data_IF_294892738383
#
_entry.id   IF_294892738383
#
_cell.length_a   1.000
_cell.length_b   1.000
_cell.length_c   1.000
_cell.angle_alpha   90.00
_cell.angle_beta   90.00
_cell.angle_gamma   90.00
#
_symmetry.space_group_name_H-M   'P 1'
#
loop_
_entity.id
_entity.type
_entity.pdbx_description
1 polymer ?
#
# COMPACT_ATOMS: atom_id res chain seq x y z
N UNK A 1 -4.05 9.95 47.70
CA UNK A 1 -4.70 10.29 46.70
C UNK A 1 -3.75 9.75 45.75
N UNK A 2 -3.89 8.41 44.84
CA UNK A 2 -2.76 8.66 43.96
C UNK A 2 -2.58 9.26 42.58
N UNK A 3 -1.39 9.43 42.34
CA UNK A 3 -0.73 9.85 41.30
C UNK A 3 -0.43 9.36 40.00
N UNK A 4 -0.70 8.78 38.67
CA UNK A 4 0.39 8.05 38.01
C UNK A 4 1.09 8.82 37.78
N UNK A 5 2.49 8.30 37.74
CA UNK A 5 4.15 8.39 36.96
C UNK A 5 4.42 8.30 35.48
N UNK A 6 3.86 7.21 35.13
CA UNK A 6 4.27 6.77 33.38
C UNK A 6 2.77 7.20 33.13
N UNK A 7 2.31 8.10 32.83
CA UNK A 7 1.53 8.52 31.78
C UNK A 7 1.85 9.52 31.23
N UNK A 8 1.13 9.90 29.74
CA UNK A 8 1.72 10.66 28.99
C UNK A 8 1.45 11.96 29.71
N UNK A 9 1.29 13.42 28.52
CA UNK A 9 1.13 14.96 29.34
C UNK A 9 1.50 14.75 30.60
N UNK A 10 1.71 14.54 32.06
CA UNK A 10 2.80 14.90 32.74
C UNK A 10 3.80 14.82 32.95
N UNK A 11 4.45 15.85 33.43
CA UNK A 11 6.40 16.17 33.46
C UNK A 11 6.56 15.76 31.98
N UNK A 12 6.42 16.36 31.10
CA UNK A 12 7.02 16.21 29.93
C UNK A 12 8.59 16.89 30.32
N UNK A 13 9.50 15.67 30.22
CA UNK A 13 11.27 16.54 30.14
C UNK A 13 11.64 16.04 28.29
N UNK A 14 11.73 16.96 27.51
CA UNK A 14 12.78 16.51 26.38
C UNK A 14 14.33 16.34 26.52
N UNK A 15 14.43 16.75 27.99
CA UNK A 15 16.26 16.48 27.96
C UNK A 15 16.06 14.69 28.52
N UNK A 16 15.05 14.18 28.99
CA UNK A 16 15.24 12.82 29.05
C UNK A 16 16.08 12.98 30.94
N UNK A 17 16.06 13.88 31.67
CA UNK A 17 17.01 14.01 33.10
C UNK A 17 16.50 13.45 34.30
N UNK A 18 15.42 13.01 33.48
CA UNK A 18 14.14 12.12 34.74
C UNK A 18 13.75 10.88 34.55
N UNK A 19 14.45 9.71 35.31
CA UNK A 19 14.66 8.53 35.13
C UNK A 19 13.45 7.81 36.23
N UNK A 20 13.25 6.09 35.99
CA UNK A 20 12.44 5.48 36.89
C UNK A 20 12.98 3.75 37.00
N UNK A 21 12.66 2.88 37.40
CA UNK A 21 13.13 1.89 36.93
C UNK A 21 11.27 1.00 36.38
N UNK A 22 11.85 0.07 35.88
CA UNK A 22 10.79 -1.11 35.44
C UNK A 22 10.22 -1.59 36.86
N UNK A 23 10.91 -1.33 37.51
CA UNK A 23 9.92 -1.82 39.03
C UNK A 23 9.07 -0.99 39.63
N UNK A 24 9.03 0.02 39.63
CA UNK A 24 8.11 1.55 39.17
C UNK A 24 7.53 1.38 38.45
N UNK A 25 7.32 1.06 37.34
CA UNK A 25 6.48 0.71 36.65
C UNK A 25 5.39 -0.76 36.47
N UNK A 26 5.84 -1.67 37.44
CA UNK A 26 5.46 -2.94 37.79
C UNK A 26 3.96 -2.69 39.32
N UNK A 27 4.83 -1.79 40.05
CA UNK A 27 4.09 -1.19 40.86
C UNK A 27 2.67 -0.40 40.66
N UNK A 28 3.27 0.64 39.88
CA UNK A 28 2.12 1.30 38.55
C UNK A 28 0.76 0.36 38.35
N UNK A 29 1.46 -0.37 37.58
CA UNK A 29 0.51 -1.27 36.93
C UNK A 29 -0.25 -1.99 37.31
N UNK A 30 0.26 -2.31 38.27
CA UNK A 30 -0.61 -3.47 39.35
C UNK A 30 -1.36 -2.44 40.42
N UNK A 31 -1.35 -1.45 41.25
CA UNK A 31 -1.97 -0.78 41.48
C UNK A 31 -2.96 -0.30 40.58
N UNK A 32 -2.73 0.28 39.26
CA UNK A 32 -4.06 0.67 38.24
C UNK A 32 -5.05 -0.52 37.73
N UNK A 33 -4.65 -1.70 38.15
CA UNK A 33 -5.56 -2.94 37.31
C UNK A 33 -6.45 -3.28 38.67
N UNK A 34 -6.18 -2.89 39.60
CA UNK A 34 -7.09 -3.52 40.55
C UNK A 34 -7.81 -2.56 41.76
N UNK A 35 -7.07 -1.23 41.20
CA UNK A 35 -7.39 0.27 42.43
C UNK A 35 -7.39 1.03 41.41
N UNK A 36 -8.49 1.86 41.53
CA UNK A 36 -9.25 3.56 40.52
C UNK A 36 -8.13 4.50 41.13
N UNK A 37 -7.76 5.36 40.60
CA UNK A 37 -7.78 6.61 41.40
C UNK A 37 -7.75 7.39 42.95
N UNK A 38 -9.14 6.86 43.19
CA UNK A 38 -9.79 7.04 44.28
C UNK A 38 -9.43 6.10 45.39
N UNK A 39 -8.81 5.27 45.21
CA UNK A 39 -8.53 3.87 45.36
C UNK A 39 -9.43 2.74 45.91
N UNK A 40 -10.45 3.07 45.16
CA UNK A 40 -11.50 1.44 44.93
C UNK A 40 -11.53 1.17 44.29
N UNK A 41 -11.94 -0.45 44.27
CA UNK A 41 -11.71 -1.87 42.86
C UNK A 41 -12.42 -1.01 41.77
N UNK A 42 -11.03 -0.90 40.54
CA UNK A 42 -11.28 -1.87 39.32
C UNK A 42 -12.10 -2.32 38.74
N UNK A 43 -12.66 -1.77 37.87
CA UNK A 43 -13.81 -2.57 36.59
C UNK A 43 -13.32 -3.93 36.53
N UNK A 44 -12.21 -4.09 36.21
CA UNK A 44 -11.13 -4.81 35.54
C UNK A 44 -10.37 -5.70 36.83
N UNK A 45 -11.18 -5.65 37.90
CA UNK A 45 -10.31 -6.64 39.10
C UNK A 45 -11.11 -7.74 38.99
N UNK A 46 -12.55 -7.47 37.73
CA UNK A 46 -12.89 -9.37 38.09
C UNK A 46 -12.40 -10.25 36.98
N UNK A 47 -11.28 -9.77 36.55
CA UNK A 47 -10.16 -10.72 35.67
C UNK A 47 -9.47 -11.87 35.97
N UNK A 48 -9.31 -12.59 36.54
CA UNK A 48 -8.65 -13.73 36.89
C UNK A 48 -7.25 -13.50 37.80
N UNK A 49 -7.12 -11.92 38.33
CA UNK A 49 -6.40 -12.21 40.19
C UNK A 49 -4.76 -12.08 39.65
N UNK A 50 -4.37 -12.31 37.94
CA UNK A 50 -2.98 -12.36 37.90
C UNK A 50 -2.16 -11.07 37.67
N UNK A 51 -0.98 -10.71 39.01
CA UNK A 51 -0.30 -9.70 39.37
C UNK A 51 0.44 -9.81 37.95
N UNK A 52 0.82 -8.52 37.31
CA UNK A 52 1.30 -7.65 36.01
C UNK A 52 2.89 -8.04 36.22
N UNK A 53 3.32 -9.12 36.10
CA UNK A 53 4.61 -9.54 36.20
C UNK A 53 6.09 -9.20 35.23
N UNK A 54 7.85 -8.73 35.07
CA UNK A 54 8.60 -8.67 34.47
C UNK A 54 7.97 -9.40 33.09
N UNK A 55 7.85 -11.01 33.30
CA UNK A 55 7.36 -11.36 31.72
C UNK A 55 5.96 -11.09 31.27
N UNK A 56 5.31 -10.45 32.00
CA UNK A 56 4.21 -9.84 31.10
C UNK A 56 4.87 -8.73 30.97
N UNK A 57 5.81 -8.48 30.43
CA UNK A 57 6.27 -7.04 29.61
C UNK A 57 7.09 -7.88 28.36
N UNK A 58 7.21 -9.07 28.42
CA UNK A 58 8.59 -9.72 27.49
C UNK A 58 7.93 -9.15 25.94
N UNK A 59 6.71 -9.08 25.65
CA UNK A 59 6.43 -8.98 24.25
C UNK A 59 6.32 -7.96 23.77
N UNK A 60 6.02 -6.32 25.11
CA UNK A 60 6.36 -5.24 24.37
C UNK A 60 8.30 -5.03 24.68
N UNK A 61 9.01 -5.55 24.97
CA UNK A 61 10.28 -5.57 25.31
C UNK A 61 11.34 -6.06 24.13
N UNK A 62 10.63 -7.72 23.09
CA UNK A 62 10.60 -7.95 22.41
C UNK A 62 10.45 -6.97 21.42
N UNK A 63 9.23 -6.66 20.61
CA UNK A 63 8.65 -5.83 20.05
C UNK A 63 9.37 -4.52 19.49
N UNK A 64 9.71 -3.97 21.16
CA UNK A 64 10.88 -2.74 21.03
C UNK A 64 12.23 -2.82 20.77
N UNK A 65 13.10 -4.27 20.94
CA UNK A 65 14.10 -4.41 20.67
C UNK A 65 14.21 -4.38 19.22
N UNK A 66 13.13 -4.99 18.64
CA UNK A 66 13.14 -5.49 17.33
C UNK A 66 12.89 -4.03 16.22
N UNK A 67 12.09 -3.23 16.87
CA UNK A 67 11.51 -1.89 15.93
C UNK A 67 12.79 -1.31 16.08
N UNK A 68 13.00 -0.98 17.54
CA UNK A 68 14.36 0.54 17.70
C UNK A 68 15.72 -0.05 18.56
N UNK A 69 15.81 -1.10 18.28
CA UNK A 69 17.16 -1.63 19.13
C UNK A 69 17.25 -1.93 20.76
N UNK A 70 15.99 -1.26 21.14
CA UNK A 70 15.93 -0.99 22.53
C UNK A 70 16.06 -2.49 23.27
N UNK A 71 17.18 -2.65 24.01
CA UNK A 71 17.26 -3.76 24.91
C UNK A 71 16.45 -3.67 25.98
N UNK A 72 16.38 -5.04 26.11
CA UNK A 72 15.26 -5.21 27.75
C UNK A 72 16.20 -4.63 29.00
N UNK A 73 15.51 -3.77 29.78
CA UNK A 73 16.23 -3.16 30.73
C UNK A 73 16.39 -3.88 32.01
N UNK A 74 17.25 -4.20 32.84
CA UNK A 74 17.45 -4.57 34.51
C UNK A 74 15.72 -4.15 35.18
N UNK A 75 15.17 -4.84 36.28
CA UNK A 75 14.02 -4.62 37.07
C UNK A 75 14.57 -2.52 37.41
N UNK A 76 15.56 -3.03 37.97
CA UNK A 76 16.36 -1.67 39.06
C UNK A 76 17.47 -0.69 38.34
N UNK A 77 17.61 -0.66 36.92
CA UNK A 77 18.42 -0.04 36.06
C UNK A 77 17.33 1.40 36.00
N UNK A 78 17.85 2.34 36.73
CA UNK A 78 17.15 3.57 35.51
C UNK A 78 17.17 3.83 34.25
N UNK A 79 15.87 4.14 33.83
CA UNK A 79 15.87 4.28 32.16
C UNK A 79 14.77 5.80 32.15
N UNK A 80 14.94 6.69 31.34
CA UNK A 80 14.30 8.12 30.84
C UNK A 80 12.85 7.76 31.46
N UNK A 81 11.91 8.52 31.93
CA UNK A 81 10.68 8.55 32.17
C UNK A 81 9.77 8.21 30.80
N UNK A 82 10.20 8.92 29.90
CA UNK A 82 9.38 8.22 28.67
C UNK A 82 9.67 7.23 27.81
N UNK A 83 10.79 6.78 27.82
CA UNK A 83 10.55 4.99 28.25
C UNK A 83 9.42 4.21 28.33
N UNK A 84 9.83 4.93 30.44
CA UNK A 84 8.88 4.02 30.84
C UNK A 84 6.93 4.51 30.33
N UNK A 85 6.54 5.40 30.71
CA UNK A 85 5.92 5.39 29.37
C UNK A 85 5.29 4.60 28.41
N UNK A 86 6.17 4.92 27.21
CA UNK A 86 6.15 3.98 26.28
C UNK A 86 5.87 2.86 26.43
N UNK A 87 6.38 2.12 27.02
CA UNK A 87 6.34 0.72 27.49
C UNK A 87 4.80 0.35 28.52
N UNK A 88 4.59 0.95 29.25
CA UNK A 88 3.16 1.52 29.72
C UNK A 88 2.13 1.86 28.56
N UNK A 89 2.30 2.48 27.99
CA UNK A 89 1.19 2.79 27.05
C UNK A 89 1.20 1.55 25.53
N UNK A 90 2.16 0.49 25.53
CA UNK A 90 2.13 -0.62 24.19
C UNK A 90 1.66 -1.97 25.27
N UNK A 91 2.10 -2.22 26.44
CA UNK A 91 1.33 -3.09 27.29
C UNK A 91 -0.11 -3.15 27.66
N UNK A 92 -0.60 -1.79 28.16
CA UNK A 92 -2.36 -0.93 28.29
C UNK A 92 -2.86 -1.36 26.79
N UNK A 93 -2.02 -0.97 25.90
CA UNK A 93 -3.10 -1.07 24.16
C UNK A 93 -3.22 -2.50 23.98
N UNK A 94 -2.26 -3.26 24.05
CA UNK A 94 -1.75 -4.57 23.85
C UNK A 94 -2.91 -5.28 24.57
N UNK A 95 -3.28 -5.32 25.87
CA UNK A 95 -3.85 -6.19 26.71
C UNK A 95 -5.52 -5.59 26.63
N UNK A 96 -5.89 -4.36 26.18
CA UNK A 96 -7.41 -3.66 25.73
C UNK A 96 -7.51 -4.30 24.27
N UNK A 97 -6.67 -4.74 23.43
CA UNK A 97 -6.56 -5.48 22.22
C UNK A 97 -6.39 -6.47 21.84
N UNK A 98 -6.88 -7.40 22.45
CA UNK A 98 -7.26 -8.86 22.80
C UNK A 98 -5.44 -9.63 22.13
N UNK A 99 -4.53 -8.97 22.91
CA UNK A 99 -2.71 -9.30 22.29
C UNK A 99 -2.45 -9.06 21.15
N UNK A 100 -3.21 -9.01 20.15
CA UNK A 100 -2.81 -8.75 18.63
C UNK A 100 -1.89 -6.99 18.58
N UNK A 101 -1.41 -6.53 19.39
CA UNK A 101 -0.90 -5.19 19.15
C UNK A 101 0.46 -5.33 18.44
N UNK A 102 1.27 -6.69 18.94
CA UNK A 102 2.20 -6.42 18.31
C UNK A 102 2.26 -7.00 16.62
N UNK A 103 1.27 -8.15 16.45
CA UNK A 103 0.73 -8.62 15.33
C UNK A 103 0.94 -7.60 14.07
N UNK A 104 -0.12 -6.72 14.96
CA UNK A 104 -0.94 -5.57 13.89
C UNK A 104 0.29 -4.49 13.45
N UNK A 105 1.29 -4.41 14.55
CA UNK A 105 2.42 -3.08 14.54
C UNK A 105 3.58 -3.94 13.77
N UNK A 106 3.77 -5.23 13.56
CA UNK A 106 5.08 -5.85 13.02
C UNK A 106 5.32 -5.46 11.15
N UNK A 107 6.78 -4.88 10.81
CA UNK A 107 6.55 -4.18 9.86
C UNK A 107 6.92 -5.34 9.08
N UNK A 108 6.42 -5.89 7.28
CA UNK A 108 6.64 -6.69 6.73
C UNK A 108 8.31 -7.21 6.55
N UNK A 109 9.28 -6.15 6.40
CA UNK A 109 10.94 -6.24 6.19
C UNK A 109 11.28 -6.86 7.98
N UNK A 110 10.29 -7.39 8.91
CA UNK A 110 10.71 -7.74 10.18
C UNK A 110 10.13 -8.82 10.36
N UNK A 111 9.23 -9.09 9.19
CA UNK A 111 8.64 -10.90 9.24
C UNK A 111 7.15 -10.36 9.45
N UNK A 112 6.59 -9.39 10.13
CA UNK A 112 5.15 -9.44 9.79
C UNK A 112 4.43 -9.74 8.29
N UNK A 113 2.99 -9.77 8.70
CA UNK A 113 2.46 -10.49 7.36
C UNK A 113 1.82 -9.59 7.08
N UNK A 114 1.88 -8.04 5.53
CA UNK A 114 1.87 -6.95 5.06
C UNK A 114 0.49 -6.97 4.41
N UNK A 115 0.09 -6.18 4.23
CA UNK A 115 -1.72 -5.60 4.16
C UNK A 115 -1.82 -4.51 4.21
N UNK A 116 -2.20 -4.02 2.10
CA UNK A 116 -2.35 -2.94 1.70
C UNK A 116 -3.96 -2.17 2.30
N UNK A 117 -3.98 -2.72 3.21
CA UNK A 117 -5.28 -2.34 4.06
C UNK A 117 -5.05 -1.87 5.13
N UNK A 118 -3.42 -1.71 5.24
CA UNK A 118 -3.11 -1.39 6.64
C UNK A 118 -3.15 0.96 6.32
N UNK A 119 -4.05 1.27 6.41
CA UNK A 119 -4.43 2.66 6.40
C UNK A 119 -4.15 3.67 7.73
N UNK A 120 -3.73 4.74 7.34
CA UNK A 120 -3.74 5.69 8.97
C UNK A 120 -4.08 7.12 8.14
N UNK A 121 -5.04 7.47 7.45
CA UNK A 121 -5.58 8.71 6.48
C UNK A 121 -6.67 8.40 5.76
N UNK A 122 -7.37 8.91 6.12
CA UNK A 122 -9.18 9.08 5.44
C UNK A 122 -9.79 7.80 6.17
N UNK A 123 -11.42 8.10 6.08
CA UNK A 123 -12.09 7.61 6.75
C UNK A 123 -12.54 6.03 5.81
N UNK A 124 -11.67 4.78 5.86
CA UNK A 124 -12.13 3.56 4.99
C UNK A 124 -13.23 2.81 5.65
N UNK A 125 -13.56 2.17 4.41
CA UNK A 125 -15.00 1.28 5.17
C UNK A 125 -14.46 -0.19 5.68
N UNK A 126 -13.03 -0.28 5.45
CA UNK A 126 -11.98 -1.10 6.22
C UNK A 126 -11.45 -0.97 7.17
N UNK A 127 -10.80 -2.22 7.94
CA UNK A 127 -9.62 -1.94 9.34
C UNK A 127 -10.17 -0.92 9.98
N UNK A 128 -10.97 -0.36 10.51
CA UNK A 128 -11.41 0.87 11.53
C UNK A 128 -10.77 0.95 12.77
N UNK A 129 -10.96 -0.78 13.49
CA UNK A 129 -10.47 -1.36 14.29
C UNK A 129 -8.78 -0.71 14.71
N UNK A 130 -7.59 -1.47 13.20
CA UNK A 130 -6.35 -1.27 13.49
C UNK A 130 -6.06 0.07 13.52
N UNK A 131 -6.99 0.51 12.53
CA UNK A 131 -6.94 2.53 12.25
C UNK A 131 -6.54 3.15 13.69
N UNK A 132 -8.01 2.89 14.38
CA UNK A 132 -7.93 3.73 15.39
C UNK A 132 -6.79 3.27 16.69
N UNK A 133 -6.56 2.25 16.23
CA UNK A 133 -5.37 1.89 17.54
C UNK A 133 -3.75 2.43 17.22
N UNK A 134 -3.73 2.80 15.78
CA UNK A 134 -2.54 3.52 15.12
C UNK A 134 -2.75 4.84 15.99
N UNK A 135 -3.82 5.77 15.39
CA UNK A 135 -4.39 6.71 15.79
C UNK A 135 -4.01 7.39 17.11
N UNK A 136 -4.64 6.32 18.17
CA UNK A 136 -4.49 6.44 19.60
C UNK A 136 -2.79 6.30 19.86
N UNK A 137 -1.90 5.70 19.40
CA UNK A 137 -0.83 5.43 19.62
C UNK A 137 0.00 6.52 19.19
N UNK A 138 -0.21 7.19 17.49
CA UNK A 138 0.67 8.06 17.53
C UNK A 138 -0.04 9.50 18.08
N UNK A 139 -1.23 9.66 18.47
CA UNK A 139 -1.48 11.21 19.14
C UNK A 139 -1.48 11.27 20.52
N UNK A 140 -0.63 9.69 21.42
CA UNK A 140 -0.24 9.65 22.67
C UNK A 140 1.00 9.94 22.35
N UNK A 141 1.81 9.21 21.74
CA UNK A 141 3.33 9.72 21.86
C UNK A 141 3.61 10.42 21.53
N UNK A 142 2.97 11.60 20.31
CA UNK A 142 3.36 12.77 19.78
C UNK A 142 3.43 13.68 21.17
N UNK A 143 2.57 13.73 22.28
CA UNK A 143 3.11 14.42 23.54
C UNK A 143 4.45 14.44 24.48
N UNK A 144 4.46 13.34 23.60
CA UNK A 144 6.39 13.01 24.43
C UNK A 144 7.38 13.72 23.35
N UNK A 145 7.16 14.04 22.44
CA UNK A 145 7.94 14.45 20.93
C UNK A 145 8.10 15.94 21.16
N UNK A 146 9.46 16.44 21.15
CA UNK A 146 9.93 17.57 20.81
C UNK A 146 8.63 18.28 19.54
N UNK A 147 8.48 19.10 19.67
CA UNK A 147 7.43 19.69 18.78
C UNK A 147 7.93 20.49 17.33
N UNK A 148 8.94 20.36 17.48
CA UNK A 148 9.90 21.16 15.84
C UNK A 148 10.34 19.64 15.34
N UNK A 149 11.05 18.56 16.04
CA UNK A 149 10.89 17.36 15.53
C UNK A 149 10.04 16.75 14.84
N UNK A 150 8.23 16.48 15.82
CA UNK A 150 7.01 16.43 15.51
C UNK A 150 7.10 16.78 13.75
N UNK A 151 7.39 17.88 13.59
CA UNK A 151 6.97 18.93 12.73
C UNK A 151 7.58 18.33 11.43
N UNK A 152 9.13 18.36 11.73
CA UNK A 152 9.76 17.57 10.80
C UNK A 152 9.24 16.22 10.35
N UNK A 153 8.91 15.68 11.30
CA UNK A 153 8.70 14.10 11.09
C UNK A 153 7.03 14.27 9.88
N UNK A 154 6.31 15.19 10.44
CA UNK A 154 5.23 15.20 9.74
C UNK A 154 5.49 15.73 8.41
N UNK A 155 6.10 16.67 8.20
CA UNK A 155 7.12 17.38 6.83
C UNK A 155 7.41 15.78 5.81
N UNK A 156 8.23 15.58 6.64
CA UNK A 156 9.17 14.10 5.78
C UNK A 156 8.42 13.36 5.31
N UNK A 157 7.84 12.71 6.23
CA UNK A 157 6.54 11.47 6.41
C UNK A 157 5.44 11.56 6.13
N UNK A 158 5.43 12.10 4.70
CA UNK A 158 3.85 12.33 3.88
C UNK A 158 3.06 10.74 4.04
N UNK A 159 1.66 11.40 3.43
CA UNK A 159 1.03 9.93 3.27
C UNK A 159 1.25 9.11 2.38
N UNK A 160 1.16 7.56 2.73
CA UNK A 160 1.39 6.44 1.70
C UNK A 160 1.38 6.98 0.29
N UNK A 161 -0.27 7.06 0.12
CA UNK A 161 -0.83 8.15 -1.50
C UNK A 161 0.30 8.86 -1.59
N UNK A 162 0.13 9.87 -1.04
CA UNK A 162 1.02 11.43 -1.40
C UNK A 162 2.60 10.90 -1.56
N UNK A 163 2.72 9.99 -0.86
CA UNK A 163 4.27 9.40 -0.88
C UNK A 163 4.66 8.92 -2.55
N UNK A 164 3.36 8.11 -3.12
CA UNK A 164 3.40 7.37 -4.12
C UNK A 164 3.33 7.93 -5.59
N UNK A 165 2.71 9.45 -5.20
CA UNK A 165 2.25 10.27 -6.23
C UNK A 165 3.79 10.99 -6.83
N UNK A 166 4.49 11.35 -5.12
CA UNK A 166 5.74 11.67 -5.41
C UNK A 166 7.21 11.43 -6.30
N UNK A 167 6.92 9.76 -5.95
CA UNK A 167 7.50 8.80 -6.59
C UNK A 167 7.44 8.43 -7.58
N UNK A 168 5.84 8.48 -8.01
CA UNK A 168 5.38 8.54 -9.84
C UNK A 168 6.02 9.33 -10.61
N UNK A 169 5.93 11.02 -9.76
CA UNK A 169 6.49 12.64 -10.46
C UNK A 169 7.99 11.71 -10.54
N UNK A 170 8.41 11.82 -9.71
CA UNK A 170 10.18 11.60 -9.51
C UNK A 170 10.22 10.09 -10.74
N UNK A 171 9.80 9.38 -11.19
CA UNK A 171 9.83 8.04 -11.98
C UNK A 171 9.74 9.15 -13.92
N UNK A 172 9.13 10.03 -13.62
CA UNK A 172 8.71 10.76 -15.11
C UNK A 172 9.69 11.97 -15.23
N UNK A 173 11.06 12.22 -14.34
CA UNK A 173 11.79 13.06 -14.29
C UNK A 173 13.28 11.91 -14.65
N UNK A 174 13.15 11.18 -13.76
CA UNK A 174 14.39 10.15 -13.56
C UNK A 174 14.19 9.12 -15.16
N UNK A 175 13.00 8.82 -15.35
CA UNK A 175 13.10 8.48 -17.14
C UNK A 175 12.90 9.33 -18.35
N UNK A 176 12.82 10.61 -18.11
CA UNK A 176 13.10 11.66 -18.91
C UNK A 176 14.70 11.17 -19.79
N UNK A 177 15.61 11.24 -19.71
CA UNK A 177 16.81 11.27 -20.57
C UNK A 177 16.64 9.76 -21.34
N UNK A 178 15.72 8.66 -21.02
CA UNK A 178 15.79 7.72 -21.78
C UNK A 178 15.02 7.68 -22.43
N UNK A 179 13.55 8.19 -22.53
CA UNK A 179 12.51 8.68 -23.58
C UNK A 179 12.60 9.58 -24.64
N UNK A 180 13.93 10.81 -24.23
CA UNK A 180 14.26 11.70 -25.48
C UNK A 180 15.53 10.97 -26.02
N UNK A 181 16.38 9.88 -25.55
CA UNK A 181 17.40 9.61 -26.50
C UNK A 181 16.37 8.58 -27.57
N UNK A 182 15.61 7.32 -26.76
CA UNK A 182 15.13 6.59 -27.58
C UNK A 182 13.80 6.93 -28.53
N UNK A 183 13.36 7.93 -28.25
CA UNK A 183 11.74 8.35 -28.90
C UNK A 183 11.00 7.33 -29.44
N UNK A 184 10.45 6.50 -29.58
CA UNK A 184 8.96 5.75 -30.29
C UNK A 184 10.20 4.51 -30.32
N UNK A 185 11.08 4.39 -29.59
CA UNK A 185 12.14 2.89 -30.05
C UNK A 185 11.39 1.89 -29.05
N UNK A 186 10.74 1.27 -28.20
CA UNK A 186 9.82 0.65 -27.85
C UNK A 186 11.03 -0.59 -26.86
N UNK A 187 11.28 -0.92 -27.52
CA UNK A 187 12.69 -2.47 -27.83
C UNK A 187 13.53 -1.41 -26.61
N UNK A 188 14.52 -0.36 -27.68
CA UNK A 188 15.63 0.12 -26.71
C UNK A 188 15.09 0.67 -25.69
N UNK A 189 13.78 1.89 -25.34
CA UNK A 189 13.31 1.98 -24.01
C UNK A 189 13.60 1.06 -22.90
N UNK A 190 12.54 -0.08 -23.51
CA UNK A 190 12.25 -1.66 -22.42
C UNK A 190 13.75 -1.79 -21.80
N UNK A 191 15.33 -2.08 -22.82
CA UNK A 191 16.56 -2.54 -22.27
C UNK A 191 16.91 -1.39 -21.53
N UNK A 192 17.43 -0.04 -21.80
CA UNK A 192 17.47 1.00 -20.84
C UNK A 192 16.56 1.05 -19.54
N UNK A 193 15.28 0.97 -19.79
CA UNK A 193 14.82 0.68 -17.88
C UNK A 193 14.97 -0.33 -17.07
N UNK A 194 15.29 -2.12 -17.87
CA UNK A 194 15.74 -2.75 -17.48
C UNK A 194 17.37 -2.44 -16.86
N UNK A 195 18.16 -1.87 -17.60
CA UNK A 195 19.30 -1.86 -16.64
C UNK A 195 19.21 -0.89 -15.52
N UNK A 196 18.52 0.39 -15.39
CA UNK A 196 18.38 1.03 -14.68
C UNK A 196 17.42 0.30 -13.53
N UNK A 197 16.74 -0.48 -13.90
CA UNK A 197 15.82 -1.52 -12.57
C UNK A 197 17.12 -2.33 -12.02
N UNK A 198 17.80 -2.84 -12.64
CA UNK A 198 18.89 -3.37 -12.03
C UNK A 198 20.46 -2.78 -11.47
N UNK A 199 20.18 -1.76 -11.40
CA UNK A 199 21.19 -0.71 -11.06
C UNK A 199 20.32 0.02 -9.47
N UNK A 200 19.33 0.05 -9.43
CA UNK A 200 18.48 -0.03 -8.31
C UNK A 200 18.31 -1.03 -7.40
N UNK A 201 18.46 -2.19 -7.79
CA UNK A 201 18.40 -3.30 -6.89
C UNK A 201 19.41 -3.78 -6.69
N UNK A 202 20.53 -3.01 -7.08
CA UNK A 202 21.99 -3.18 -6.87
C UNK A 202 22.80 -1.78 -4.95
N UNK A 203 21.58 -0.76 -5.53
CA UNK A 203 21.78 0.25 -4.73
C UNK A 203 21.42 -0.03 -3.12
N UNK A 204 22.27 0.17 -2.27
CA UNK A 204 22.38 0.29 -0.66
C UNK A 204 22.29 1.36 0.32
N UNK A 205 21.54 1.48 0.79
CA UNK A 205 21.53 2.64 1.41
C UNK A 205 22.10 2.57 2.45
N UNK A 206 23.49 3.58 3.04
CA UNK A 206 24.07 3.16 4.63
C UNK A 206 23.32 2.86 5.56
N UNK A 207 24.01 2.07 6.39
CA UNK A 207 23.39 1.43 7.70
C UNK A 207 23.92 2.36 8.58
N UNK A 208 22.50 2.73 8.91
CA UNK A 208 22.53 4.14 10.43
C UNK A 208 22.20 3.47 11.76
N UNK A 209 22.37 4.36 12.54
CA UNK A 209 21.97 3.98 14.17
C UNK A 209 21.36 4.49 14.86
N UNK A 210 20.46 4.80 15.09
CA UNK A 210 19.36 5.94 15.59
C UNK A 210 19.31 5.69 16.77
N UNK A 211 19.42 6.91 17.68
CA UNK A 211 20.24 6.82 19.32
C UNK A 211 18.86 8.01 19.64
N UNK A 212 17.60 7.87 18.84
CA UNK A 212 16.46 8.51 19.23
C UNK A 212 15.64 8.07 20.45
N UNK A 213 14.83 9.16 21.42
CA UNK A 213 14.35 8.75 22.50
C UNK A 213 13.08 7.75 21.95
N UNK A 214 12.85 7.01 22.56
CA UNK A 214 11.85 5.94 22.50
C UNK A 214 10.58 6.45 22.13
N UNK A 215 9.96 7.69 22.39
CA UNK A 215 8.87 8.25 21.66
C UNK A 215 9.00 8.24 20.49
N UNK A 216 9.97 8.84 19.80
CA UNK A 216 10.26 9.64 18.90
C UNK A 216 10.62 8.76 17.86
N UNK A 217 11.15 7.91 18.38
CA UNK A 217 11.53 6.44 17.29
C UNK A 217 9.80 5.73 16.81
N UNK A 218 9.75 5.50 18.01
CA UNK A 218 8.63 4.51 18.17
C UNK A 218 7.07 5.19 17.35
N UNK A 219 7.33 6.99 17.01
CA UNK A 219 6.68 7.68 16.79
C UNK A 219 6.83 7.46 14.63
N UNK A 220 8.00 7.92 14.65
CA UNK A 220 8.17 7.92 13.57
C UNK A 220 8.18 6.48 12.61
N UNK A 221 8.60 4.92 13.51
CA UNK A 221 8.49 3.88 12.53
C UNK A 221 6.92 3.78 12.49
N UNK A 222 5.60 4.22 13.47
CA UNK A 222 4.15 3.84 12.86
C UNK A 222 3.80 5.19 11.66
N UNK A 223 4.49 5.99 11.57
CA UNK A 223 4.40 7.10 10.35
C UNK A 223 4.97 6.27 9.12
N UNK A 224 5.83 5.59 9.01
CA UNK A 224 6.69 5.02 8.06
C UNK A 224 6.14 3.64 7.74
N UNK A 225 5.08 2.66 8.90
CA UNK A 225 4.71 1.61 8.50
C UNK A 225 3.40 1.13 7.67
N UNK A 226 2.75 2.46 7.27
CA UNK A 226 1.61 2.03 6.09
C UNK A 226 2.14 1.72 4.56
N UNK A 227 3.28 2.55 4.84
CA UNK A 227 4.20 2.64 3.46
C UNK A 227 5.11 1.72 3.51
N UNK A 228 5.39 0.87 4.38
CA UNK A 228 6.12 -0.30 4.39
C UNK A 228 4.82 -1.89 4.08
N UNK A 229 3.87 -1.55 4.44
CA UNK A 229 2.58 -2.44 4.32
C UNK A 229 2.18 -2.28 3.10
N UNK A 230 2.23 -1.57 2.36
CA UNK A 230 1.94 -1.46 0.87
C UNK A 230 3.26 -1.78 0.03
N UNK A 231 4.87 -1.37 0.58
CA UNK A 231 5.37 -2.00 -0.58
C UNK A 231 5.61 -3.56 -0.70
N UNK A 232 5.31 -4.07 0.72
CA UNK A 232 5.26 -5.71 1.10
C UNK A 232 4.10 -6.35 0.13
N UNK A 233 2.78 -6.48 0.77
CA UNK A 233 2.02 -6.46 -0.04
C UNK A 233 1.93 -6.22 -1.87
N UNK A 234 2.00 -5.13 -2.52
CA UNK A 234 2.02 -4.52 -3.25
C UNK A 234 3.11 -5.60 -4.31
N UNK A 235 4.75 -6.49 -3.69
CA UNK A 235 5.18 -6.93 -4.45
C UNK A 235 5.07 -8.53 -4.73
N UNK A 236 3.69 -8.74 -3.72
CA UNK A 236 3.24 -9.96 -3.35
C UNK A 236 1.67 -9.99 -4.88
N UNK A 237 1.02 -8.70 -4.71
CA UNK A 237 0.18 -8.67 -5.48
C UNK A 237 0.24 -8.57 -7.00
N UNK A 238 1.67 -7.97 -7.34
CA UNK A 238 2.01 -7.95 -9.06
C UNK A 238 2.68 -9.30 -9.67
N UNK A 239 2.78 -9.91 -8.66
CA UNK A 239 3.12 -11.42 -9.00
C UNK A 239 2.26 -12.17 -8.91
N UNK A 240 1.07 -12.15 -8.20
CA UNK A 240 0.16 -12.89 -8.24
C UNK A 240 -0.94 -12.26 -9.70
N UNK A 241 -0.51 -11.19 -9.99
CA UNK A 241 -1.53 -10.25 -11.08
C UNK A 241 -0.78 -11.07 -12.71
N UNK A 242 0.04 -11.54 -12.51
CA UNK A 242 0.92 -12.33 -13.86
C UNK A 242 -0.13 -13.10 -14.59
N UNK A 243 -0.45 -12.55 -15.72
CA UNK A 243 -0.88 -13.63 -17.21
C UNK A 243 0.24 -14.37 -17.61
N UNK A 244 -0.06 -15.47 -16.99
CA UNK A 244 0.92 -16.51 -17.48
C UNK A 244 0.98 -17.24 -19.07
N UNK A 245 0.47 -17.00 -19.23
CA UNK A 245 0.64 -16.63 -20.99
C UNK A 245 0.93 -16.01 -22.30
N UNK A 246 1.48 -16.04 -22.98
CA UNK A 246 1.86 -15.48 -24.37
C UNK A 246 0.75 -15.18 -24.94
N UNK A 247 0.15 -13.59 -24.43
CA UNK A 247 -0.72 -12.67 -24.81
C UNK A 247 0.01 -12.05 -26.34
N UNK A 248 -1.46 -12.51 -27.61
CA UNK A 248 -0.76 -12.41 -28.65
C UNK A 248 -1.05 -10.67 -29.22
N UNK A 249 -0.10 -10.32 -29.38
CA UNK A 249 -0.55 -9.02 -29.85
C UNK A 249 -1.56 -8.83 -31.14
N UNK A 250 -2.63 -8.03 -30.78
CA UNK A 250 -4.01 -8.13 -31.54
C UNK A 250 -4.60 -6.73 -32.43
N UNK A 251 -3.11 -6.49 -32.54
CA UNK A 251 -3.62 -4.37 -33.12
C UNK A 251 -4.24 -4.18 -34.36
N UNK A 252 -3.91 -4.94 -35.43
CA UNK A 252 -4.18 -5.30 -36.56
C UNK A 252 -5.92 -5.89 -36.59
N UNK A 253 -6.20 -6.38 -35.42
CA UNK A 253 -7.17 -6.87 -35.18
C UNK A 253 -8.53 -6.21 -34.86
N UNK A 254 -8.16 -4.95 -33.82
CA UNK A 254 -8.37 -4.12 -33.34
C UNK A 254 -8.77 -2.98 -34.32
N UNK A 255 -7.69 -2.51 -34.93
CA UNK A 255 -7.68 -1.76 -36.43
C UNK A 255 -8.99 -1.80 -37.63
N UNK A 256 -9.15 -3.20 -37.52
CA UNK A 256 -9.79 -3.71 -38.43
C UNK A 256 -11.29 -3.17 -37.86
N UNK A 257 -11.51 -3.53 -36.64
CA UNK A 257 -12.68 -3.35 -36.03
C UNK A 257 -13.30 -1.73 -35.76
N UNK A 258 -12.20 -1.09 -35.27
CA UNK A 258 -11.78 0.57 -35.47
C UNK A 258 -12.61 1.09 -37.00
N UNK A 259 -12.04 0.35 -37.81
CA UNK A 259 -12.64 0.76 -38.88
C UNK A 259 -14.13 0.66 -39.05
N UNK A 260 -14.42 -0.64 -39.19
CA UNK A 260 -15.86 -0.92 -38.95
C UNK A 260 -16.78 0.39 -37.75
N UNK A 261 -16.67 0.08 -36.93
CA UNK A 261 -16.78 1.36 -36.07
C UNK A 261 -16.88 2.88 -36.33
N UNK A 262 -15.68 3.51 -37.21
CA UNK A 262 -15.68 4.74 -38.11
C UNK A 262 -17.13 4.56 -38.96
N UNK A 263 -16.97 3.59 -39.76
CA UNK A 263 -18.19 3.71 -40.70
C UNK A 263 -19.52 3.91 -39.48
N UNK A 264 -20.10 3.35 -39.02
CA UNK A 264 -21.07 3.08 -38.02
C UNK A 264 -21.23 4.48 -37.00
N UNK A 265 -20.48 5.29 -37.04
CA UNK A 265 -20.61 6.16 -35.79
C UNK A 265 -20.13 7.92 -36.68
N UNK A 266 -20.03 7.25 -37.87
CA UNK A 266 -19.71 8.54 -39.24
C UNK A 266 -18.53 9.53 -38.57
N UNK A 267 -17.49 9.26 -38.15
CA UNK A 267 -16.38 9.87 -37.69
C UNK A 267 -15.09 8.60 -37.77
N UNK A 268 -13.86 9.26 -37.52
CA UNK A 268 -12.87 8.41 -37.95
C UNK A 268 -12.75 8.06 -36.26
N UNK A 269 -12.45 6.43 -36.58
CA UNK A 269 -11.56 6.12 -34.99
C UNK A 269 -10.60 5.13 -35.07
N UNK A 270 -9.91 5.56 -34.21
CA UNK A 270 -8.57 4.71 -33.79
C UNK A 270 -8.52 4.04 -32.88
N UNK A 271 -7.27 3.32 -32.37
CA UNK A 271 -7.84 2.07 -31.58
C UNK A 271 -7.25 2.79 -29.68
N UNK A 272 -6.94 4.39 -29.94
CA UNK A 272 -6.94 5.23 -28.96
C UNK A 272 -7.47 6.13 -28.85
N UNK A 273 -8.94 6.08 -30.07
CA UNK A 273 -9.74 7.54 -30.03
C UNK A 273 -10.58 7.36 -28.82
N UNK A 274 -10.79 7.70 -27.65
CA UNK A 274 -11.98 8.03 -26.82
C UNK A 274 -13.08 7.68 -27.39
N UNK A 275 -13.83 6.30 -27.27
CA UNK A 275 -15.13 6.41 -27.87
C UNK A 275 -16.42 6.33 -27.23
N UNK A 276 -15.53 6.52 -25.71
CA UNK A 276 -16.71 6.09 -24.70
C UNK A 276 -16.65 6.18 -23.02
N UNK A 277 -17.31 6.45 -22.00
CA UNK A 277 -17.16 6.63 -20.73
C UNK A 277 -17.41 5.29 -19.63
N UNK A 278 -17.18 5.47 -18.40
CA UNK A 278 -17.50 4.08 -17.64
C UNK A 278 -18.87 3.87 -17.77
N UNK A 279 -19.53 5.06 -17.72
CA UNK A 279 -21.45 4.87 -17.40
C UNK A 279 -21.62 4.25 -19.01
N UNK A 280 -20.99 4.96 -20.53
CA UNK A 280 -21.35 4.54 -21.70
C UNK A 280 -20.79 3.21 -22.26
N UNK A 281 -20.04 2.51 -20.42
CA UNK A 281 -19.48 1.31 -21.61
C UNK A 281 -20.34 0.52 -21.43
N UNK A 282 -21.14 0.14 -20.73
CA UNK A 282 -21.94 -0.83 -20.51
C UNK A 282 -22.89 -1.27 -22.24
N UNK A 283 -23.19 -0.27 -22.44
CA UNK A 283 -24.29 0.10 -23.65
C UNK A 283 -23.20 0.10 -24.71
N UNK A 284 -22.09 0.34 -25.29
CA UNK A 284 -21.23 0.04 -26.17
C UNK A 284 -20.62 -0.87 -25.77
N UNK A 285 -20.60 -2.03 -25.03
CA UNK A 285 -20.51 -3.27 -24.95
C UNK A 285 -21.42 -4.51 -25.56
N UNK A 286 -22.83 -3.90 -25.54
CA UNK A 286 -23.83 -4.89 -25.98
C UNK A 286 -24.06 -4.37 -27.55
N UNK A 287 -23.41 -3.56 -28.15
CA UNK A 287 -24.03 -3.22 -28.96
C UNK A 287 -22.70 -3.82 -29.85
N UNK A 288 -21.67 -3.76 -29.39
CA UNK A 288 -20.59 -4.81 -29.91
C UNK A 288 -20.03 -6.23 -29.37
N UNK A 289 -20.93 -6.74 -28.80
CA UNK A 289 -20.49 -7.94 -27.96
C UNK A 289 -20.08 -9.00 -29.01
N UNK A 290 -20.76 -9.13 -30.00
CA UNK A 290 -20.22 -10.17 -31.39
C UNK A 290 -18.53 -10.32 -31.58
N UNK A 291 -18.50 -9.14 -31.63
CA UNK A 291 -17.12 -8.49 -32.52
C UNK A 291 -16.21 -8.21 -30.90
N UNK A 292 -16.09 -7.62 -29.79
CA UNK A 292 -15.53 -7.42 -28.82
C UNK A 292 -15.52 -8.98 -28.34
N UNK A 293 -15.70 -9.93 -28.66
CA UNK A 293 -15.88 -11.38 -28.02
C UNK A 293 -14.89 -12.49 -28.97
N UNK A 294 -14.76 -12.19 -29.97
CA UNK A 294 -13.52 -12.67 -30.48
C UNK A 294 -12.55 -12.01 -30.42
N UNK A 295 -12.36 -10.77 -30.30
CA UNK A 295 -10.74 -10.01 -29.82
C UNK A 295 -10.67 -10.48 -28.71
N UNK A 296 -11.10 -10.42 -27.53
CA UNK A 296 -11.16 -10.95 -26.51
C UNK A 296 -10.31 -12.59 -26.62
N UNK A 297 -11.43 -13.61 -27.27
CA UNK A 297 -10.68 -14.88 -27.41
C UNK A 297 -9.51 -14.59 -28.33
N UNK A 298 -9.30 -13.73 -29.37
CA UNK A 298 -7.81 -13.17 -29.68
C UNK A 298 -7.03 -13.36 -28.78
N UNK A 299 -7.22 -12.08 -27.92
CA UNK A 299 -5.96 -11.65 -26.92
C UNK A 299 -5.68 -12.84 -25.61
N UNK A 300 -6.82 -13.16 -25.57
CA UNK A 300 -6.79 -14.41 -24.32
C UNK A 300 -6.16 -15.79 -24.57
N UNK A 301 -7.07 -16.18 -25.60
CA UNK A 301 -6.93 -17.60 -26.37
C UNK A 301 -8.18 -18.43 -25.53
N UNK A 302 -8.91 -17.58 -24.71
CA UNK A 302 -10.02 -18.22 -24.22
C UNK A 302 -11.43 -18.36 -24.81
N UNK A 303 -12.11 -19.27 -25.33
CA UNK A 303 -13.37 -18.92 -25.92
C UNK A 303 -14.01 -18.22 -25.22
N UNK A 304 -15.03 -17.54 -25.88
CA UNK A 304 -15.80 -16.34 -25.71
C UNK A 304 -16.77 -15.88 -26.53
N UNK A 305 -18.07 -15.97 -25.85
CA UNK A 305 -19.12 -16.02 -26.61
C UNK A 305 -19.93 -14.31 -26.14
N UNK A 306 -20.81 -13.98 -27.51
CA UNK A 306 -21.85 -12.81 -26.43
C UNK A 306 -21.84 -12.62 -25.29
N UNK A 307 -22.41 -13.67 -25.18
CA UNK A 307 -23.38 -13.79 -23.45
C UNK A 307 -22.00 -14.49 -22.28
N UNK A 308 -20.80 -14.71 -22.42
CA UNK A 308 -19.38 -14.51 -21.80
C UNK A 308 -19.20 -12.90 -21.65
N UNK A 309 -19.11 -12.29 -22.36
CA UNK A 309 -19.21 -10.64 -22.58
C UNK A 309 -20.00 -9.89 -21.88
N UNK A 310 -21.23 -10.22 -21.78
CA UNK A 310 -21.78 -9.61 -21.41
C UNK A 310 -22.43 -9.86 -19.72
N UNK A 311 -22.10 -11.27 -19.27
CA UNK A 311 -21.75 -11.61 -17.76
C UNK A 311 -20.77 -10.88 -16.98
N UNK A 312 -19.81 -10.15 -17.70
CA UNK A 312 -18.60 -9.57 -17.23
C UNK A 312 -18.52 -7.69 -16.83
N UNK A 313 -19.68 -7.68 -17.95
CA UNK A 313 -19.80 -5.98 -17.77
C UNK A 313 -19.47 -5.31 -16.90
N UNK A 314 -20.43 -5.76 -15.53
CA UNK A 314 -20.10 -5.24 -13.94
C UNK A 314 -18.64 -4.93 -13.93
N UNK A 315 -18.13 -5.85 -13.25
CA UNK A 315 -16.85 -6.19 -13.09
C UNK A 315 -16.00 -5.10 -13.83
N UNK A 316 -15.90 -5.42 -15.14
CA UNK A 316 -15.39 -5.28 -16.09
C UNK A 316 -15.42 -3.21 -15.95
N UNK A 317 -16.86 -2.56 -16.04
CA UNK A 317 -16.78 -1.14 -15.51
C UNK A 317 -15.69 -0.89 -14.52
N UNK A 318 -16.00 -2.02 -13.16
CA UNK A 318 -15.04 -1.48 -11.61
C UNK A 318 -13.68 -1.46 -12.30
N UNK A 319 -13.10 -2.08 -12.96
CA UNK A 319 -11.90 -2.10 -13.45
C UNK A 319 -11.61 -0.60 -14.27
N UNK A 320 -12.29 -0.21 -15.25
CA UNK A 320 -12.19 0.99 -15.93
C UNK A 320 -12.32 2.15 -14.96
N UNK A 321 -13.30 2.23 -14.09
CA UNK A 321 -13.62 3.18 -13.39
C UNK A 321 -12.13 3.17 -12.33
N UNK A 322 -11.16 2.36 -11.98
CA UNK A 322 -10.22 2.18 -11.32
C UNK A 322 -9.26 2.91 -11.96
N UNK A 323 -8.95 2.30 -13.74
CA UNK A 323 -8.26 2.86 -14.43
C UNK A 323 -8.30 4.16 -14.47
N UNK A 324 -9.95 4.99 -15.27
CA UNK A 324 -10.02 6.66 -14.87
C UNK A 324 -9.31 7.20 -13.76
N UNK A 325 -9.99 6.82 -12.49
CA UNK A 325 -9.09 7.32 -11.38
C UNK A 325 -7.72 7.49 -11.42
N UNK A 326 -6.86 6.18 -11.57
CA UNK A 326 -5.56 6.34 -11.95
C UNK A 326 -5.01 7.35 -13.14
N UNK A 327 -5.73 7.57 -14.01
CA UNK A 327 -5.34 8.79 -15.41
C UNK A 327 -5.08 9.72 -14.73
N UNK A 328 -6.57 9.98 -14.74
CA UNK A 328 -7.39 11.50 -14.53
C UNK A 328 -7.83 12.11 -13.39
N UNK A 329 -7.87 11.24 -11.89
CA UNK A 329 -8.36 11.25 -10.96
C UNK A 329 -9.81 11.31 -10.75
N UNK A 330 -10.11 12.20 -9.94
CA UNK A 330 -11.57 12.10 -9.65
C UNK A 330 -12.34 12.98 -10.26
N UNK A 331 -13.12 12.56 -12.08
CA UNK A 331 -13.87 12.97 -13.00
C UNK A 331 -15.24 12.05 -12.97
N UNK A 332 -15.77 12.97 -13.38
CA UNK A 332 -17.02 12.31 -14.07
C UNK A 332 -17.79 11.02 -14.79
N UNK A 333 -17.99 10.03 -14.63
CA UNK A 333 -18.47 9.31 -15.00
C UNK A 333 -18.94 8.65 -16.48
N UNK A 334 -19.28 10.02 -16.79
CA UNK A 334 -19.92 10.56 -18.36
C UNK A 334 -18.95 10.81 -19.12
N UNK A 335 -17.12 10.91 -18.59
CA UNK A 335 -16.51 11.89 -19.20
C UNK A 335 -16.23 10.77 -20.45
N UNK A 336 -16.20 11.29 -21.31
CA UNK A 336 -16.00 10.26 -22.67
C UNK A 336 -14.15 10.51 -22.82
N UNK A 337 -13.60 9.31 -22.31
CA UNK A 337 -12.39 9.07 -21.89
C UNK A 337 -11.56 7.70 -22.36
N UNK A 338 -12.76 6.85 -22.46
CA UNK A 338 -12.14 5.26 -22.32
C UNK A 338 -12.14 5.13 -23.82
N UNK A 339 -10.92 4.50 -24.57
CA UNK A 339 -10.67 3.89 -25.58
C UNK A 339 -11.21 2.30 -26.08
N UNK A 340 -11.03 1.85 -27.19
CA UNK A 340 -11.63 0.87 -27.57
C UNK A 340 -10.22 -0.70 -27.29
N UNK A 341 -9.17 0.09 -26.98
CA UNK A 341 -8.11 -0.48 -26.22
C UNK A 341 -8.54 -1.44 -25.14
N UNK A 342 -9.09 0.04 -24.18
CA UNK A 342 -9.21 0.00 -22.86
C UNK A 342 -10.49 -0.91 -23.06
N UNK A 343 -11.36 -0.90 -23.50
CA UNK A 343 -12.58 -1.64 -23.47
C UNK A 343 -12.27 -2.94 -23.65
N UNK A 344 -11.23 -3.25 -24.41
CA UNK A 344 -10.88 -4.92 -25.08
C UNK A 344 -9.82 -5.02 -23.84
N UNK A 345 -8.92 -4.85 -23.25
CA UNK A 345 -8.08 -4.53 -22.09
C UNK A 345 -9.04 -4.99 -20.71
N UNK A 346 -10.06 -4.56 -20.36
CA UNK A 346 -10.79 -4.40 -19.12
C UNK A 346 -11.81 -6.06 -19.23
N UNK A 347 -12.14 -6.45 -20.21
CA UNK A 347 -12.98 -7.44 -20.90
C UNK A 347 -12.45 -8.95 -20.64
N UNK A 348 -10.59 -9.00 -21.06
CA UNK A 348 -9.59 -9.62 -21.01
C UNK A 348 -9.63 -10.01 -19.88
N UNK A 349 -9.55 -8.71 -18.91
CA UNK A 349 -9.00 -8.94 -17.60
C UNK A 349 -10.04 -9.84 -16.79
N UNK A 350 -10.85 -9.18 -16.63
CA UNK A 350 -12.40 -10.28 -16.04
C UNK A 350 -12.24 -11.83 -16.50
N UNK A 351 -12.30 -11.47 -17.61
CA UNK A 351 -12.36 -13.32 -18.55
C UNK A 351 -11.19 -13.92 -18.29
N UNK A 352 -10.15 -13.43 -18.25
CA UNK A 352 -8.83 -13.78 -17.59
C UNK A 352 -9.33 -14.41 -16.49
N UNK A 353 -9.46 -13.71 -15.17
CA UNK A 353 -9.92 -13.92 -14.08
C UNK A 353 -11.10 -14.92 -13.52
N UNK A 354 -11.55 -15.48 -14.23
CA UNK A 354 -12.39 -15.95 -14.78
C UNK A 354 -12.51 -17.05 -15.02
N UNK A 355 -11.35 -17.61 -15.24
CA UNK A 355 -10.35 -18.98 -16.38
C UNK A 355 -9.71 -18.85 -14.78
N UNK A 356 -9.13 -18.27 -14.78
CA UNK A 356 -7.35 -18.21 -14.05
C UNK A 356 -7.64 -17.71 -13.03
N UNK A 357 -7.73 -18.95 -11.67
CA UNK A 357 -8.31 -17.80 -10.48
C UNK A 357 -7.27 -17.82 -9.73
N UNK A 358 -7.00 -16.54 -9.29
CA UNK A 358 -6.48 -16.40 -8.29
C UNK A 358 -6.20 -16.61 -6.78
N UNK A 359 -5.53 -17.40 -5.96
CA UNK A 359 -5.77 -17.25 -4.62
C UNK A 359 -5.28 -16.30 -4.21
N UNK A 360 -5.67 -15.33 -3.96
CA UNK A 360 -5.03 -14.24 -3.00
C UNK A 360 -6.88 -13.46 -2.09
N UNK A 361 -6.45 -13.03 -1.25
CA UNK A 361 -7.56 -12.56 -0.19
C UNK A 361 -6.81 -11.89 0.74
N UNK A 362 -7.27 -10.61 0.15
CA UNK A 362 -7.09 -9.30 1.14
C UNK A 362 -7.31 -9.75 2.58
N UNK A 363 -7.11 -8.99 3.91
CA UNK A 363 -6.92 -9.14 4.94
C UNK A 363 -6.57 -8.03 6.03
N UNK A 364 -7.23 -7.89 6.83
CA UNK A 364 -7.60 -6.48 8.02
C UNK A 364 -7.66 -6.96 9.42
N UNK A 365 -7.48 -6.09 9.83
CA UNK A 365 -7.62 -6.27 11.56
C UNK A 365 -9.49 -6.39 11.68
N UNK A 366 -9.86 -7.16 12.73
CA UNK A 366 -11.18 -7.18 12.95
C UNK A 366 -11.61 -8.33 11.50
N UNK A 367 -11.66 -8.54 10.51
CA UNK A 367 -12.29 -9.26 9.45
C UNK A 367 -12.77 -9.97 10.00
N UNK A 368 -14.53 -10.42 9.68
CA UNK A 368 -15.50 -11.40 9.71
C UNK A 368 -15.20 -12.60 9.19
N UNK A 369 -15.97 -13.69 9.52
CA UNK A 369 -15.34 -14.70 8.84
C UNK A 369 -16.51 -15.05 7.46
N UNK A 370 -17.39 -14.09 6.80
CA UNK A 370 -17.84 -13.83 5.78
C UNK A 370 -17.19 -13.32 4.55
N UNK A 371 -16.02 -12.66 5.40
CA UNK A 371 -15.01 -11.93 4.30
C UNK A 371 -14.31 -12.85 4.05
N UNK A 372 -13.69 -13.54 4.66
CA UNK A 372 -12.52 -14.54 4.58
C UNK A 372 -12.72 -15.77 3.13
N UNK A 373 -11.77 -15.98 2.90
CA UNK A 373 -11.45 -17.19 1.54
C UNK A 373 -12.52 -16.98 0.47
N UNK A 374 -13.01 -15.02 0.31
CA UNK A 374 -14.48 -15.10 -1.02
C UNK A 374 -13.08 -14.80 -2.02
N UNK A 375 -13.48 -15.87 -3.58
CA UNK A 375 -12.82 -15.45 -4.52
C UNK A 375 -12.45 -13.76 -5.10
N UNK A 376 -11.56 -13.61 -5.69
CA UNK A 376 -11.39 -12.03 -6.24
C UNK A 376 -12.33 -11.66 -6.68
N UNK A 377 -12.99 -12.30 -7.92
CA UNK A 377 -14.40 -11.59 -8.06
C UNK A 377 -15.32 -11.29 -7.37
N UNK A 378 -15.53 -12.31 -6.61
CA UNK A 378 -16.27 -12.21 -4.98
C UNK A 378 -16.39 -10.79 -4.31
N UNK A 379 -15.43 -10.36 -4.21
CA UNK A 379 -14.74 -9.46 -3.72
C UNK A 379 -15.47 -8.50 -4.18
N UNK A 380 -15.45 -8.25 -5.44
CA UNK A 380 -16.02 -6.78 -6.09
C UNK A 380 -17.55 -6.58 -6.08
N UNK A 381 -18.15 -7.39 -5.47
CA UNK A 381 -19.49 -7.36 -5.06
C UNK A 381 -20.69 -6.80 -6.22
N UNK A 382 -20.85 -7.81 -6.76
CA UNK A 382 -21.82 -7.75 -8.32
C UNK A 382 -23.10 -6.94 -7.60
N UNK A 383 -23.52 -6.83 -6.83
CA UNK A 383 -24.61 -5.76 -6.31
C UNK A 383 -24.52 -4.28 -6.43
N UNK A 384 -23.48 -4.18 -6.48
CA UNK A 384 -23.03 -2.23 -6.20
C UNK A 384 -22.55 -2.05 -7.57
N UNK A 385 -22.76 -0.99 -7.55
CA UNK A 385 -22.10 -0.01 -8.87
C UNK A 385 -20.39 0.39 -8.64
N UNK A 386 -20.32 1.18 -10.49
CA UNK A 386 -19.12 1.40 -10.00
C UNK A 386 -19.26 2.70 -9.67
N UNK A 387 -20.34 3.80 -9.09
CA UNK A 387 -20.33 5.25 -8.82
C UNK A 387 -19.82 4.68 -7.52
N UNK A 388 -20.58 3.75 -6.95
CA UNK A 388 -20.32 3.62 -5.16
C UNK A 388 -19.00 3.29 -5.08
N UNK A 389 -18.04 3.35 -5.91
CA UNK A 389 -16.79 2.10 -5.61
C UNK A 389 -16.08 3.49 -4.87
N UNK A 390 -16.51 4.55 -5.03
CA UNK A 390 -15.66 5.85 -4.90
C UNK A 390 -15.79 6.79 -3.52
N UNK A 391 -17.15 6.00 -2.88
CA UNK A 391 -17.89 6.79 -2.24
C UNK A 391 -17.89 5.87 -0.90
N UNK A 392 -17.84 4.78 -1.44
CA UNK A 392 -17.40 3.62 -0.18
C UNK A 392 -16.43 2.89 -0.41
N UNK A 393 -15.27 2.44 -1.24
CA UNK A 393 -13.75 1.71 -1.59
C UNK A 393 -14.70 0.44 -0.72
N UNK A 394 -15.43 -0.10 -1.86
CA UNK A 394 -16.15 -1.61 -0.99
C UNK A 394 -15.04 -2.59 -1.67
N UNK A 395 -14.60 -1.83 -2.94
CA UNK A 395 -13.01 -2.93 -3.26
C UNK A 395 -11.91 -2.66 -2.52
N UNK A 396 -11.77 -3.97 -1.78
CA UNK A 396 -10.05 -3.96 -0.99
C UNK A 396 -9.38 -4.22 -2.28
N UNK A 397 -8.37 -3.16 -1.59
CA UNK A 397 -7.21 -2.64 -1.90
C UNK A 397 -6.17 -3.43 -3.19
N UNK A 398 -5.95 -4.84 -2.11
CA UNK A 398 -5.17 -5.65 -3.06
C UNK A 398 -5.78 -6.31 -3.91
N UNK A 399 -7.09 -6.46 -4.28
CA UNK A 399 -7.81 -6.96 -5.42
C UNK A 399 -8.04 -5.95 -6.60
N UNK A 400 -7.89 -4.44 -6.08
CA UNK A 400 -7.82 -3.44 -7.14
C UNK A 400 -6.70 -3.37 -7.63
N UNK A 401 -5.75 -3.61 -6.83
CA UNK A 401 -4.25 -3.65 -7.82
C UNK A 401 -3.97 -4.93 -8.36
N UNK A 402 -4.37 -6.08 -8.11
CA UNK A 402 -4.56 -7.09 -8.70
C UNK A 402 -4.98 -7.25 -10.19
N UNK A 403 -6.21 -6.16 -9.93
CA UNK A 403 -7.31 -6.23 -11.58
C UNK A 403 -6.61 -5.20 -12.40
N UNK A 404 -6.05 -4.38 -11.92
CA UNK A 404 -5.07 -2.84 -12.39
C UNK A 404 -4.19 -3.45 -13.00
N UNK A 405 -3.29 -4.00 -12.05
CA UNK A 405 -1.76 -4.83 -12.85
C UNK A 405 -2.31 -5.62 -13.85
N UNK A 406 -3.33 -6.69 -14.11
CA UNK A 406 -3.79 -7.53 -15.11
C UNK A 406 -4.31 -6.61 -16.47
N UNK A 407 -4.92 -5.54 -15.80
CA UNK A 407 -5.71 -4.48 -16.93
C UNK A 407 -4.34 -4.31 -18.00
N UNK A 408 -3.18 -3.98 -17.06
CA UNK A 408 -1.79 -2.82 -17.92
C UNK A 408 -1.37 -3.72 -18.74
N UNK A 409 -1.24 -5.28 -17.68
CA UNK A 409 -0.79 -6.46 -19.03
C UNK A 409 -1.24 -6.83 -20.29
N UNK A 410 -3.04 -6.69 -20.21
CA UNK A 410 -3.26 -7.19 -21.37
C UNK A 410 -3.76 -5.64 -22.41
N UNK A 411 -3.73 -4.60 -21.60
CA UNK A 411 -3.14 -3.64 -22.53
C UNK A 411 -2.57 -3.28 -23.63
N UNK A 412 -0.80 -3.73 -22.48
CA UNK A 412 0.09 -3.17 -23.48
C UNK A 412 0.71 -4.32 -23.91
N UNK A 413 -0.17 -5.95 -23.67
CA UNK A 413 0.45 -6.80 -24.75
C UNK A 413 -0.60 -6.51 -26.01
N UNK A 414 -2.33 -6.00 -25.82
CA UNK A 414 -2.58 -6.16 -26.77
C UNK A 414 -2.23 -5.35 -27.97
N UNK A 415 -1.22 -4.21 -27.64
CA UNK A 415 -0.26 -3.18 -27.91
C UNK A 415 1.07 -3.69 -28.70
N UNK A 416 1.83 -4.70 -28.43
CA UNK A 416 2.80 -4.86 -28.57
C UNK A 416 3.88 -4.84 -27.74
N UNK A 417 3.33 -3.51 -26.59
CA UNK A 417 4.12 -2.95 -25.60
C UNK A 417 4.52 -3.65 -24.39
N UNK A 418 4.58 -5.23 -24.24
CA UNK A 418 4.41 -6.18 -22.95
C UNK A 418 5.66 -6.10 -22.50
N UNK A 419 7.52 -5.50 -23.43
CA UNK A 419 8.64 -5.56 -22.56
C UNK A 419 8.63 -4.04 -22.55
N UNK A 420 8.62 -3.18 -22.46
CA UNK A 420 8.55 -1.88 -21.93
C UNK A 420 7.72 -1.67 -20.52
N UNK A 421 6.31 -2.84 -20.73
CA UNK A 421 5.55 -2.61 -19.50
C UNK A 421 6.62 -3.48 -18.05
N UNK A 422 6.75 -4.45 -18.85
CA UNK A 422 7.93 -5.20 -17.74
C UNK A 422 8.36 -4.88 -17.67
N UNK A 423 10.04 -4.50 -18.24
CA UNK A 423 10.46 -3.31 -17.56
C UNK A 423 10.32 -2.19 -16.47
N UNK A 424 9.35 -1.32 -17.29
CA UNK A 424 8.51 -0.44 -16.04
C UNK A 424 8.42 -0.67 -14.65
N UNK A 425 8.25 -1.91 -14.64
CA UNK A 425 6.98 -2.95 -13.59
C UNK A 425 8.63 -3.43 -12.73
N UNK A 426 9.43 -3.81 -13.30
CA UNK A 426 10.74 -4.35 -12.42
C UNK A 426 11.75 -2.81 -11.94
N UNK A 427 11.52 -1.52 -12.53
CA UNK A 427 12.04 -0.58 -12.07
C UNK A 427 11.10 0.26 -10.95
N UNK A 428 9.80 -0.16 -11.09
CA UNK A 428 8.74 0.26 -10.12
C UNK A 428 9.04 -0.24 -8.83
N UNK A 429 9.40 -1.89 -8.72
CA UNK A 429 9.22 -2.76 -7.90
C UNK A 429 10.37 -2.49 -7.41
N UNK A 430 11.83 -2.35 -7.95
CA UNK A 430 13.19 -1.98 -7.53
C UNK A 430 13.04 -0.66 -6.75
N UNK A 431 12.46 0.46 -7.36
CA UNK A 431 12.67 1.53 -6.43
C UNK A 431 11.30 1.66 -5.38
N UNK A 432 10.30 1.16 -5.26
CA UNK A 432 9.40 0.93 -3.69
C UNK A 432 10.41 0.57 -3.24
N UNK A 433 11.11 -0.93 -3.40
CA UNK A 433 12.18 -1.39 -2.29
C UNK A 433 12.89 -0.69 -1.66
N UNK A 434 13.50 -0.55 -2.60
CA UNK A 434 14.62 0.58 -2.22
C UNK A 434 13.90 1.71 -1.20
N UNK A 435 13.01 2.39 -1.28
CA UNK A 435 12.32 3.53 -0.85
C UNK A 435 12.82 3.02 0.61
N UNK A 436 11.45 2.00 1.03
CA UNK A 436 11.20 1.10 1.84
C UNK A 436 12.74 0.56 2.76
N UNK A 437 13.46 0.50 2.29
CA UNK A 437 14.77 0.33 2.60
C UNK A 437 15.39 1.53 3.11
N UNK A 438 15.75 2.51 2.57
CA UNK A 438 15.81 4.00 2.64
C UNK A 438 15.10 4.48 4.14
N UNK A 439 13.85 3.79 4.35
CA UNK A 439 12.98 4.36 5.39
C UNK A 439 12.91 3.49 6.84
N UNK A 440 14.34 2.25 7.25
CA UNK A 440 14.28 1.62 8.10
C UNK A 440 15.22 2.40 9.21
N UNK A 441 15.03 3.26 8.83
CA UNK A 441 15.64 4.18 10.11
C UNK A 441 14.66 4.61 10.74
N UNK A 442 14.70 4.87 12.60
CA UNK A 442 13.81 5.47 13.08
C UNK A 442 14.12 6.67 13.15
N UNK A 443 14.97 7.38 12.49
CA UNK A 443 15.49 9.07 12.65
C UNK A 443 15.10 9.74 11.47
N UNK A 444 13.99 10.29 11.22
CA UNK A 444 13.67 11.50 10.18
C UNK A 444 14.78 11.86 8.90
N UNK A 445 16.30 12.20 9.90
CA UNK A 445 17.06 12.86 9.39
C UNK A 445 17.92 11.95 8.39
N UNK A 446 18.12 11.08 9.07
CA UNK A 446 18.61 9.66 8.59
C UNK A 446 18.15 9.03 7.27
N UNK A 447 16.54 9.12 7.23
CA UNK A 447 15.58 9.00 6.27
C UNK A 447 15.65 10.32 4.95
N UNK A 448 15.59 11.20 5.37
CA UNK A 448 15.37 12.40 4.75
C UNK A 448 16.60 12.51 3.62
N UNK A 449 17.83 12.00 4.18
CA UNK A 449 19.71 11.66 3.62
C UNK A 449 19.20 10.45 2.99
N UNK A 450 19.02 10.01 3.59
CA UNK A 450 18.72 8.03 2.26
C UNK A 450 18.16 8.58 1.33
N UNK A 451 16.53 9.26 1.19
CA UNK A 451 16.05 9.00 0.52
C UNK A 451 16.60 10.10 -0.85
N UNK A 452 17.42 11.34 -0.16
CA UNK A 452 17.99 12.33 -1.19
C UNK A 452 18.96 11.66 -2.28
N UNK A 453 19.93 10.56 -1.03
CA UNK A 453 20.92 10.07 -1.98
C UNK A 453 20.82 9.11 -3.08
N UNK A 454 19.68 8.12 -2.92
CA UNK A 454 18.83 7.25 -3.63
C UNK A 454 18.08 8.19 -4.69
N UNK A 455 17.68 9.10 -4.57
CA UNK A 455 17.49 9.67 -5.78
C UNK A 455 17.94 10.20 -6.87
N UNK A 456 19.44 11.12 -6.29
CA UNK A 456 20.26 11.21 -7.12
C UNK A 456 21.32 10.22 -7.38
N UNK A 457 21.08 9.02 -7.16
CA UNK A 457 21.79 7.76 -7.77
C UNK A 457 20.65 7.35 -8.92
N UNK A 458 19.72 6.99 -8.87
CA UNK A 458 18.92 6.87 -10.29
C UNK A 458 19.00 7.46 -10.86
N UNK A 459 18.94 9.47 -10.82
CA UNK A 459 19.23 10.17 -11.95
C UNK A 459 20.45 10.39 -12.52
N UNK A 460 21.80 9.59 -11.76
CA UNK A 460 22.79 9.05 -12.20
C UNK A 460 22.86 8.20 -13.39
N UNK A 461 22.10 6.64 -12.85
CA UNK A 461 22.30 5.68 -13.22
C UNK A 461 21.24 6.06 -14.86
N UNK A 462 20.36 6.58 -14.90
CA UNK A 462 18.88 6.92 -15.82
C UNK A 462 19.54 7.70 -17.11
N UNK A 463 20.94 8.24 -17.20
CA UNK A 463 21.83 9.10 -17.97
C UNK A 463 22.54 7.85 -18.47
N UNK A 464 23.25 7.23 -17.67
CA UNK A 464 24.14 6.32 -18.63
C UNK A 464 23.27 5.27 -18.76
N UNK A 465 21.73 4.87 -18.87
CA UNK A 465 21.12 3.93 -19.15
C UNK A 465 20.44 4.49 -20.17
N UNK A 466 20.84 5.39 -20.72
CA UNK A 466 20.15 6.18 -21.66
C UNK A 466 21.36 6.30 -22.70
N UNK A 467 22.13 5.82 -22.40
CA UNK A 467 23.58 5.52 -23.86
C UNK A 467 23.59 4.04 -24.10
N UNK A 468 22.85 2.85 -23.20
CA UNK A 468 22.60 1.95 -23.56
C UNK A 468 21.37 1.28 -24.97
N UNK A 469 22.21 0.97 -26.23
CA UNK A 469 21.65 0.72 -27.32
C UNK A 469 21.27 -0.84 -27.49
#
# INVERSE_FOLDING_TARGET
MYKPRFDFGKEFDPSGEQTGTVKDLLEELNYEKFKTAAGTHAERGNSNGTSVTFDSLSGVFEFLNDVTGMSQPKLAQDIPLSTLKTVKLLYVTNDTNDTQLFRLLKSPLRGGKPSLEFYTTETPSRNQKGIAIVDHLLSTLSIEVDPAVLRRINISFLTYPKLLECIAQENLEILEPIYERHHGQSASIAKAIAHLAEAVKHYKPMPHRSDRPLPEALYTYLRILPFLNFVGEYQEVIELSRVGNQVDPILDKIDNFCSELSIAMQSEVHHNTPITSVEGFPAFVDSNSLALAKLVQHATGIASERRDILKIVNASSKVLCSYVHHEWGIISLDTKNITVVDCIATLCTIRHQQKVKTNYSAYWLGQEQSDKGTSVLRQMDDARSSEELFEHDYIPHGINQLLFSRFNQFHMAITGKTGRYSAWMELQLARLTKYAECYQSNDVSICDDAVQRFYKYCTREAIKAADIA
#
